data_IF_766130253492
#
_entry.id   IF_766130253492
#
_cell.length_a   1.000
_cell.length_b   1.000
_cell.length_c   1.000
_cell.angle_alpha   90.00
_cell.angle_beta   90.00
_cell.angle_gamma   90.00
#
_symmetry.space_group_name_H-M   'P 1'
#
loop_
_entity.id
_entity.type
_entity.pdbx_description
1 polymer ?
#
# COMPACT_ATOMS: atom_id res chain seq x y z
N UNK A 1 3.44 20.76 0.05
CA UNK A 1 3.06 20.48 1.89
C UNK A 1 3.96 19.70 2.50
N UNK A 2 3.87 19.85 3.76
CA UNK A 2 4.89 19.03 5.08
C UNK A 2 3.75 17.82 5.11
N UNK A 3 4.28 16.42 5.59
CA UNK A 3 3.55 15.59 6.35
C UNK A 3 2.58 15.74 7.49
N UNK A 4 3.24 16.58 7.88
CA UNK A 4 2.78 16.24 9.44
C UNK A 4 1.68 17.40 9.14
N UNK A 5 1.31 18.37 8.16
CA UNK A 5 0.47 19.52 7.66
C UNK A 5 -0.62 18.37 6.95
N UNK A 6 -0.68 17.49 6.25
CA UNK A 6 -1.37 16.91 5.45
C UNK A 6 -1.59 15.97 6.97
N UNK A 7 -1.12 15.39 8.28
CA UNK A 7 -2.12 15.06 9.24
C UNK A 7 -2.90 15.78 9.63
N UNK A 8 -2.26 17.14 10.09
CA UNK A 8 -3.17 17.84 10.96
C UNK A 8 -4.69 18.02 10.17
N UNK A 9 -4.35 18.32 8.97
CA UNK A 9 -5.51 18.80 7.45
C UNK A 9 -6.21 17.76 8.09
N UNK A 10 -5.98 16.12 7.88
CA UNK A 10 -6.73 15.35 7.57
C UNK A 10 -7.23 14.73 9.44
N UNK A 11 -7.18 15.16 10.49
CA UNK A 11 -7.34 14.97 11.52
C UNK A 11 -8.39 15.70 11.55
N UNK A 12 -8.22 17.04 11.38
CA UNK A 12 -9.43 18.46 12.02
C UNK A 12 -10.47 17.94 10.34
N UNK A 13 -10.46 17.27 9.50
CA UNK A 13 -11.54 16.88 8.43
C UNK A 13 -12.74 15.53 8.91
N UNK A 14 -11.71 14.70 10.08
CA UNK A 14 -12.21 13.48 10.11
C UNK A 14 -12.61 13.70 11.51
N UNK A 15 -12.41 14.74 12.53
CA UNK A 15 -12.67 15.59 13.86
C UNK A 15 -14.06 15.20 14.21
N UNK A 16 -14.85 14.48 15.25
CA UNK A 16 -16.37 14.50 15.42
C UNK A 16 -16.04 16.03 16.01
N UNK A 17 -16.68 16.78 15.97
CA UNK A 17 -17.54 18.32 16.60
C UNK A 17 -17.68 17.63 18.19
N UNK A 18 -18.49 16.49 18.28
CA UNK A 18 -19.54 16.04 19.67
C UNK A 18 -18.04 15.48 20.61
N UNK A 19 -17.05 14.59 19.98
CA UNK A 19 -16.43 13.74 20.69
C UNK A 19 -15.22 14.63 21.14
N UNK A 20 -14.51 15.43 19.94
CA UNK A 20 -13.16 15.64 19.78
C UNK A 20 -11.72 14.92 18.83
N UNK A 21 -12.63 13.56 19.02
CA UNK A 21 -11.83 12.70 18.43
C UNK A 21 -11.71 12.83 17.19
N UNK A 22 -10.75 12.13 16.07
CA UNK A 22 -10.78 11.38 14.92
C UNK A 22 -11.74 10.07 15.08
N UNK A 23 -12.93 9.85 14.26
CA UNK A 23 -13.45 9.15 14.12
C UNK A 23 -13.22 8.60 12.73
N UNK A 24 -12.90 7.20 12.00
CA UNK A 24 -12.28 6.24 11.36
C UNK A 24 -12.89 4.95 11.42
N UNK A 25 -13.80 4.45 10.63
CA UNK A 25 -14.13 3.18 9.87
C UNK A 25 -12.98 2.78 8.64
N UNK A 26 -12.57 1.52 9.08
CA UNK A 26 -11.72 1.38 7.53
C UNK A 26 -12.64 0.24 6.59
N UNK A 27 -13.57 -0.47 7.17
CA UNK A 27 -14.53 -1.30 6.46
C UNK A 27 -16.10 -0.39 5.97
N UNK A 28 -16.55 1.02 5.98
CA UNK A 28 -17.53 1.54 5.56
C UNK A 28 -17.75 2.94 6.30
N UNK A 29 -18.49 3.20 5.53
CA UNK A 29 -19.01 4.98 6.13
C UNK A 29 -19.62 5.04 7.14
N UNK A 30 -19.83 4.00 8.76
CA UNK A 30 -19.66 3.96 9.69
C UNK A 30 -18.49 4.62 10.61
N UNK A 31 -18.74 6.29 11.19
CA UNK A 31 -17.82 7.14 11.41
C UNK A 31 -17.93 6.42 13.28
N UNK A 32 -17.90 5.16 13.53
CA UNK A 32 -18.61 5.11 14.64
C UNK A 32 -17.66 4.28 15.49
N UNK A 33 -16.59 4.41 15.14
CA UNK A 33 -15.25 3.71 15.78
C UNK A 33 -14.09 5.04 15.82
N UNK A 34 -13.24 4.79 16.97
CA UNK A 34 -12.05 5.38 17.25
C UNK A 34 -10.95 5.00 17.86
N UNK A 35 -9.98 5.08 16.37
CA UNK A 35 -9.41 4.35 16.71
C UNK A 35 -7.92 5.65 17.49
N UNK A 36 -7.10 4.22 18.55
CA UNK A 36 -6.14 5.43 19.25
C UNK A 36 -5.27 5.80 18.91
N UNK A 37 -4.34 5.10 18.00
CA UNK A 37 -3.10 5.15 17.01
C UNK A 37 -3.51 6.20 16.47
N UNK A 38 -4.38 6.32 15.29
CA UNK A 38 -4.40 7.63 14.80
C UNK A 38 -5.09 9.32 15.34
N UNK A 39 -5.79 8.86 16.65
CA UNK A 39 -5.99 9.87 17.76
C UNK A 39 -4.54 10.43 18.07
N UNK A 40 -3.48 9.28 18.01
CA UNK A 40 -2.08 9.70 18.80
C UNK A 40 -1.37 10.18 17.65
N UNK A 41 -1.25 9.67 16.67
CA UNK A 41 -0.77 10.53 15.51
C UNK A 41 -1.32 12.04 14.77
N UNK A 42 -3.05 12.33 14.98
CA UNK A 42 -3.47 13.80 15.41
C UNK A 42 -3.18 13.85 16.63
N UNK A 43 -2.53 14.20 17.42
CA UNK A 43 -1.71 15.05 19.07
C UNK A 43 -0.75 15.06 18.56
N UNK A 44 0.04 14.00 17.74
CA UNK A 44 1.32 14.25 17.58
C UNK A 44 1.26 15.62 16.24
N UNK A 45 0.59 15.43 15.54
CA UNK A 45 0.30 16.92 14.58
C UNK A 45 -0.03 18.17 15.30
N UNK A 46 -0.66 17.89 16.00
CA UNK A 46 -1.21 19.31 16.95
C UNK A 46 0.13 19.88 17.49
N UNK A 47 1.12 19.34 18.34
CA UNK A 47 2.35 19.47 18.68
C UNK A 47 3.11 19.95 18.11
N UNK A 48 2.96 19.50 16.42
CA UNK A 48 4.02 20.08 15.37
C UNK A 48 3.92 21.17 14.95
N UNK A 49 2.55 21.92 15.16
CA UNK A 49 1.85 24.02 14.44
C UNK A 49 3.12 24.57 15.22
N UNK A 50 3.10 24.21 16.48
CA UNK A 50 3.92 25.14 17.29
C UNK A 50 2.86 26.22 17.79
N UNK A 51 1.53 26.13 17.49
CA UNK A 51 0.18 27.14 18.34
C UNK A 51 0.38 26.60 19.27
N UNK A 52 -0.15 27.67 20.67
CA UNK A 52 -0.29 27.23 22.24
C UNK A 52 -1.42 26.77 22.21
N UNK A 53 -2.89 27.34 21.21
CA UNK A 53 -4.24 25.68 21.39
C UNK A 53 -4.23 25.09 20.89
N UNK A 54 -3.62 24.99 19.77
CA UNK A 54 -3.56 23.45 19.27
C UNK A 54 -2.12 22.47 20.21
N UNK A 55 -1.42 22.79 20.67
CA UNK A 55 -0.09 22.38 21.76
C UNK A 55 -1.01 22.36 22.79
N UNK A 56 -2.21 22.83 23.28
CA UNK A 56 -2.94 22.32 24.55
C UNK A 56 -4.01 21.24 24.20
N UNK A 57 -4.69 21.73 23.13
CA UNK A 57 -5.45 19.75 22.49
C UNK A 57 -4.78 18.79 22.27
N UNK A 58 -3.50 18.71 21.60
CA UNK A 58 -3.06 17.89 21.90
C UNK A 58 -2.58 17.26 22.75
N UNK A 59 -1.77 17.80 23.55
CA UNK A 59 -1.48 17.47 25.36
C UNK A 59 -2.63 16.58 26.44
N UNK A 60 -4.60 17.14 26.06
CA UNK A 60 -5.53 17.07 26.13
C UNK A 60 -5.80 15.81 25.45
N UNK A 61 -6.00 15.30 24.25
CA UNK A 61 -5.84 14.23 23.84
C UNK A 61 -4.62 13.49 24.33
N UNK A 62 -3.77 13.74 24.26
CA UNK A 62 -2.62 12.61 25.00
C UNK A 62 -2.84 11.81 26.34
N UNK A 63 -3.33 12.60 27.03
CA UNK A 63 -4.21 12.31 28.31
C UNK A 63 -5.07 11.14 28.44
N UNK A 64 -5.76 11.88 27.88
CA UNK A 64 -7.07 11.24 27.51
C UNK A 64 -6.56 9.93 26.94
N UNK A 65 -5.97 9.46 25.66
CA UNK A 65 -5.37 8.00 25.10
C UNK A 65 -4.70 7.57 26.28
N UNK A 66 -4.08 8.22 27.34
CA UNK A 66 -3.12 7.38 28.41
C UNK A 66 -4.16 6.68 29.50
N UNK A 67 -5.29 7.48 29.28
CA UNK A 67 -6.39 6.83 30.46
C UNK A 67 -6.90 5.50 30.01
N UNK A 68 -6.31 4.78 28.18
CA UNK A 68 -7.02 3.81 27.80
C UNK A 68 -5.97 2.72 28.26
N UNK A 69 -5.13 3.06 29.04
CA UNK A 69 -4.09 1.74 29.00
C UNK A 69 -4.34 0.73 30.04
N UNK A 70 -4.33 -0.37 29.67
CA UNK A 70 -3.87 -1.54 30.01
C UNK A 70 -3.10 -2.38 30.40
N UNK A 71 -2.22 -1.94 32.01
CA UNK A 71 -1.01 -3.17 31.67
C UNK A 71 0.13 -3.29 30.72
N UNK A 72 0.18 -1.99 30.05
CA UNK A 72 1.10 -2.05 28.84
C UNK A 72 0.58 -1.73 27.65
N UNK A 73 -0.76 -2.49 27.71
CA UNK A 73 -1.72 -2.82 26.51
C UNK A 73 -2.21 -1.38 26.15
N UNK A 74 -2.93 -1.10 24.94
CA UNK A 74 -3.95 -0.29 24.76
C UNK A 74 -4.96 -0.83 23.75
N UNK A 75 -6.33 -0.91 23.55
CA UNK A 75 -7.34 -1.17 22.53
C UNK A 75 -7.22 -0.71 21.03
N UNK A 76 -7.60 -1.42 19.61
CA UNK A 76 -7.53 -0.80 18.88
C UNK A 76 -7.94 0.19 18.29
N UNK A 77 -9.04 0.42 18.42
CA UNK A 77 -10.80 0.97 19.49
C UNK A 77 -11.08 1.60 21.10
N UNK A 78 -11.44 2.75 20.97
CA UNK A 78 -11.85 2.98 22.13
C UNK A 78 -12.97 2.21 22.92
N UNK A 79 -13.95 2.06 21.92
CA UNK A 79 -15.55 1.57 22.02
C UNK A 79 -14.78 -0.36 23.00
N UNK A 80 -13.56 -0.99 22.70
CA UNK A 80 -13.57 -2.27 22.89
C UNK A 80 -12.28 -2.18 24.19
N UNK A 81 -12.64 -0.95 24.99
CA UNK A 81 -11.75 -0.84 26.34
C UNK A 81 -12.70 -1.28 27.13
N UNK A 82 -11.94 -2.44 28.37
CA UNK A 82 -10.80 -2.85 29.08
C UNK A 82 -10.33 -3.68 27.66
N UNK A 83 -10.63 -4.28 26.68
CA UNK A 83 -10.48 -5.24 26.35
C UNK A 83 -9.26 -5.13 25.01
N UNK A 84 -8.02 -5.62 25.16
CA UNK A 84 -7.17 -5.44 24.43
C UNK A 84 -6.99 -6.66 23.27
N UNK A 85 -7.07 -6.66 22.06
CA UNK A 85 -7.22 -7.28 20.82
C UNK A 85 -5.64 -7.36 20.34
N UNK A 86 -4.86 -6.15 20.16
CA UNK A 86 -3.80 -6.46 19.30
C UNK A 86 -2.61 -5.71 20.27
N UNK A 87 -1.90 -6.80 20.80
CA UNK A 87 -0.69 -6.31 22.02
C UNK A 87 0.18 -5.79 21.19
N UNK A 88 0.27 -5.10 20.04
CA UNK A 88 1.33 -4.60 19.09
C UNK A 88 1.09 -2.83 19.36
N UNK A 89 -0.17 -2.79 19.67
CA UNK A 89 -0.73 -1.43 19.71
C UNK A 89 -0.50 -0.16 20.60
N UNK A 90 0.35 -0.96 21.67
CA UNK A 90 0.77 -0.22 22.79
C UNK A 90 2.36 0.40 22.11
N UNK A 91 3.16 -0.69 21.02
CA UNK A 91 4.40 -0.54 21.20
C UNK A 91 4.18 0.27 19.61
N UNK A 92 3.06 0.14 18.78
CA UNK A 92 2.96 0.93 18.00
C UNK A 92 2.91 2.80 18.92
N UNK A 93 2.02 3.08 19.68
CA UNK A 93 1.98 4.03 20.59
C UNK A 93 2.96 4.51 21.09
N UNK A 94 3.71 3.76 21.56
CA UNK A 94 5.37 4.10 22.39
C UNK A 94 6.37 4.90 21.51
N UNK A 95 6.08 4.67 19.61
CA UNK A 95 6.63 5.80 19.09
C UNK A 95 6.03 6.96 19.05
N UNK A 96 4.62 7.46 19.22
CA UNK A 96 4.32 8.53 19.82
C UNK A 96 4.80 9.15 21.05
N UNK A 97 4.69 8.54 21.67
CA UNK A 97 5.36 8.89 22.74
C UNK A 97 6.56 9.02 23.27
N UNK A 98 7.99 8.05 22.26
CA UNK A 98 8.77 8.63 22.59
C UNK A 98 8.97 10.05 22.16
N UNK A 99 8.66 10.31 20.72
CA UNK A 99 8.91 11.59 19.90
C UNK A 99 8.64 12.71 20.87
N UNK A 100 6.76 13.34 21.53
CA UNK A 100 6.14 13.78 22.53
C UNK A 100 7.57 13.64 23.39
N UNK A 101 7.75 12.66 23.99
CA UNK A 101 8.69 13.12 25.15
C UNK A 101 10.30 13.64 24.62
N UNK A 102 10.71 13.18 23.18
CA UNK A 102 11.58 14.09 23.03
C UNK A 102 11.82 15.12 22.54
N UNK A 103 10.79 15.79 21.57
CA UNK A 103 10.75 16.93 21.18
C UNK A 103 9.84 18.06 22.03
N UNK A 104 9.10 17.51 23.06
CA UNK A 104 7.94 18.77 23.75
C UNK A 104 8.00 18.22 25.57
N UNK A 105 9.08 17.63 25.62
CA UNK A 105 9.65 17.62 27.16
C UNK A 105 8.96 19.12 28.12
N UNK A 106 9.69 20.24 27.35
CA UNK A 106 9.46 21.70 27.99
C UNK A 106 8.14 21.91 28.51
N UNK A 107 7.01 21.44 27.67
CA UNK A 107 5.60 21.97 27.59
C UNK A 107 4.97 20.55 28.22
N UNK A 108 5.38 19.56 28.57
CA UNK A 108 4.46 18.68 29.07
C UNK A 108 3.92 18.47 30.23
N UNK A 109 4.40 19.21 31.13
CA UNK A 109 4.30 19.28 32.53
C UNK A 109 4.82 17.60 33.23
N UNK A 110 3.09 17.65 34.09
CA UNK A 110 2.97 16.33 34.73
C UNK A 110 2.57 15.21 33.88
N UNK A 111 2.30 15.98 33.06
CA UNK A 111 1.85 14.56 31.55
C UNK A 111 3.74 13.93 30.71
N UNK A 112 4.35 14.06 31.03
CA UNK A 112 5.81 13.71 31.30
C UNK A 112 6.21 12.40 31.81
N UNK A 113 5.51 12.47 32.97
CA UNK A 113 5.56 11.18 34.10
C UNK A 113 5.12 10.27 33.61
N UNK A 114 3.39 10.52 33.07
CA UNK A 114 2.88 9.84 32.68
C UNK A 114 2.90 8.55 31.47
N UNK A 115 3.71 9.34 30.51
CA UNK A 115 4.22 9.09 29.56
C UNK A 115 5.50 8.13 29.59
N UNK A 116 6.18 8.41 30.51
CA UNK A 116 7.69 8.00 30.95
C UNK A 116 7.13 6.40 31.88
N UNK A 117 5.95 6.40 32.40
CA UNK A 117 5.03 5.48 32.98
C UNK A 117 5.11 4.23 32.13
N UNK A 118 4.00 5.23 31.20
CA UNK A 118 3.16 4.25 30.06
C UNK A 118 4.41 3.54 29.01
N UNK A 119 5.50 4.25 28.73
CA UNK A 119 6.34 3.75 28.12
C UNK A 119 7.12 2.38 28.50
N UNK A 120 7.28 2.55 30.58
CA UNK A 120 8.18 1.37 31.07
C UNK A 120 6.87 0.54 30.94
N UNK A 121 5.80 0.06 31.47
CA UNK A 121 4.72 -0.96 31.17
C UNK A 121 4.74 -1.46 29.66
N UNK A 122 3.89 -0.63 28.60
CA UNK A 122 4.33 -1.45 27.25
C UNK A 122 5.79 -1.99 27.10
N UNK A 123 6.95 -1.71 27.48
CA UNK A 123 8.25 -2.15 27.39
C UNK A 123 8.45 -3.89 27.92
N UNK A 124 7.56 -3.68 29.47
CA UNK A 124 7.58 -4.59 29.84
C UNK A 124 6.45 -6.18 29.52
N UNK A 125 5.33 -5.32 28.45
CA UNK A 125 4.19 -6.11 28.56
C UNK A 125 4.41 -6.96 27.17
N UNK A 126 5.38 -6.33 26.24
CA UNK A 126 5.67 -7.33 25.24
C UNK A 126 6.75 -8.23 25.33
N UNK A 127 6.60 -9.34 24.87
CA UNK A 127 7.70 -10.27 24.99
C UNK A 127 8.35 -10.33 23.47
N UNK A 128 9.86 -10.67 24.00
CA UNK A 128 10.28 -10.61 22.42
C UNK A 128 10.18 -11.75 21.76
N UNK A 129 9.71 -12.64 22.37
CA UNK A 129 10.49 -14.12 21.29
C UNK A 129 9.50 -14.56 20.34
N UNK A 130 8.11 -13.90 20.42
CA UNK A 130 7.80 -13.71 18.57
C UNK A 130 7.61 -12.86 17.83
N UNK A 131 8.13 -11.63 18.15
CA UNK A 131 7.93 -9.86 17.71
C UNK A 131 9.16 -10.27 16.75
N UNK A 132 8.76 -9.53 15.81
CA UNK A 132 9.30 -9.27 14.40
C UNK A 132 10.41 -7.99 14.21
N UNK A 133 11.34 -7.93 13.57
CA UNK A 133 12.49 -7.20 14.03
C UNK A 133 12.49 -6.13 14.42
N UNK A 134 11.13 -5.00 14.03
CA UNK A 134 10.98 -3.75 14.38
C UNK A 134 10.50 -3.06 15.61
N UNK A 135 9.67 -4.39 16.19
CA UNK A 135 9.18 -4.58 17.49
C UNK A 135 10.49 -4.72 18.41
N UNK A 136 11.12 -5.79 18.02
CA UNK A 136 12.70 -6.16 19.22
C UNK A 136 13.80 -4.71 18.85
N UNK A 137 13.49 -3.94 17.38
CA UNK A 137 14.04 -2.83 17.70
C UNK A 137 14.35 -1.82 18.69
N UNK A 138 12.48 -1.78 18.38
CA UNK A 138 12.18 -0.45 18.73
C UNK A 138 11.95 -0.83 20.48
N UNK A 139 11.58 -1.64 21.21
CA UNK A 139 12.10 -1.94 22.38
C UNK A 139 13.68 -1.69 23.10
N UNK A 140 14.61 -2.34 22.08
CA UNK A 140 16.18 -1.86 22.45
C UNK A 140 16.08 -0.16 22.80
N UNK A 141 15.49 0.59 21.59
CA UNK A 141 15.51 1.89 21.71
C UNK A 141 14.87 2.63 22.53
N UNK A 142 13.53 2.14 22.97
CA UNK A 142 13.07 2.31 24.29
C UNK A 142 13.52 1.87 25.62
N UNK A 143 14.41 1.03 25.65
CA UNK A 143 15.57 1.05 27.18
C UNK A 143 16.79 1.59 26.90
N UNK A 144 16.72 2.53 25.81
CA UNK A 144 17.95 3.44 25.35
C UNK A 144 19.10 2.58 25.22
N UNK A 145 19.09 1.54 24.41
CA UNK A 145 20.19 1.12 23.66
C UNK A 145 20.28 1.37 22.00
N UNK A 146 21.47 0.92 21.62
CA UNK A 146 21.76 1.77 20.50
C UNK A 146 21.28 0.02 19.65
N UNK A 147 20.80 0.33 18.62
CA UNK A 147 20.45 -0.76 17.73
C UNK A 147 21.41 0.07 16.31
N UNK A 148 21.53 -1.85 15.96
CA UNK A 148 22.93 -1.61 14.63
C UNK A 148 21.90 -1.71 13.47
N UNK A 149 22.33 -1.83 12.01
CA UNK A 149 21.82 -1.26 11.09
C UNK A 149 20.35 -2.19 10.87
N UNK A 150 19.27 -2.01 10.95
CA UNK A 150 17.65 -3.11 10.60
C UNK A 150 17.90 -3.53 9.27
N UNK A 151 17.30 -5.05 8.94
CA UNK A 151 17.46 -5.56 7.68
C UNK A 151 16.05 -4.76 7.27
N UNK A 152 16.10 -5.11 5.66
CA UNK A 152 14.84 -5.17 5.11
C UNK A 152 13.97 -6.02 5.45
N UNK A 153 12.85 -6.01 5.81
CA UNK A 153 11.48 -6.73 6.55
C UNK A 153 11.51 -7.36 5.00
N UNK A 154 10.99 -8.72 5.78
CA UNK A 154 10.78 -9.65 4.72
C UNK A 154 9.02 -9.30 4.10
N UNK A 155 8.39 -8.87 5.10
CA UNK A 155 6.75 -9.15 5.23
C UNK A 155 6.33 -7.57 5.16
N UNK A 156 5.68 -7.32 4.07
CA UNK A 156 4.73 -6.05 3.36
C UNK A 156 4.42 -5.14 4.44
N UNK A 157 3.89 -5.33 5.56
CA UNK A 157 2.77 -5.30 6.67
C UNK A 157 4.05 -4.51 7.72
N UNK A 158 5.30 -4.94 7.79
CA UNK A 158 6.78 -4.82 8.69
C UNK A 158 6.71 -3.61 7.75
N UNK A 159 7.29 -2.95 6.91
CA UNK A 159 8.02 -1.90 6.15
C UNK A 159 7.71 -0.36 6.84
N UNK A 160 6.61 -0.28 7.12
CA UNK A 160 5.98 0.93 7.37
C UNK A 160 6.78 1.15 9.04
N UNK A 161 6.75 -0.16 9.44
CA UNK A 161 7.18 0.39 11.18
C UNK A 161 8.11 0.06 11.55
N UNK A 162 9.40 -0.64 9.84
CA UNK A 162 10.00 -0.43 10.25
C UNK A 162 11.10 0.72 9.91
N UNK A 163 10.63 1.92 8.93
CA UNK A 163 10.86 2.91 8.50
C UNK A 163 11.07 3.78 9.99
N UNK A 164 9.40 3.54 10.29
CA UNK A 164 9.40 4.45 11.59
C UNK A 164 10.33 4.16 12.95
N UNK A 165 11.66 3.07 12.78
CA UNK A 165 11.82 2.46 13.74
C UNK A 165 12.85 3.29 13.59
N UNK A 166 13.89 2.87 12.26
CA UNK A 166 14.93 3.97 11.76
C UNK A 166 15.25 5.34 11.59
N UNK A 167 14.34 5.76 11.56
CA UNK A 167 13.90 7.20 12.54
C UNK A 167 13.83 7.74 13.68
N UNK A 168 13.38 6.94 14.54
CA UNK A 168 13.76 6.54 16.29
C UNK A 168 15.22 6.37 16.68
N UNK A 169 15.88 5.68 15.56
CA UNK A 169 17.40 5.17 15.88
C UNK A 169 18.24 6.03 15.07
N UNK A 170 17.66 7.40 14.37
CA UNK A 170 18.51 8.11 13.81
C UNK A 170 19.21 7.78 12.56
N UNK A 171 18.98 6.15 12.12
CA UNK A 171 19.35 5.71 10.83
C UNK A 171 18.64 6.21 9.48
N UNK A 172 19.42 6.67 8.53
CA UNK A 172 18.80 6.78 7.11
C UNK A 172 18.52 5.77 6.38
N UNK A 173 17.62 5.10 5.95
CA UNK A 173 17.00 4.11 5.49
C UNK A 173 17.27 4.78 3.83
N UNK A 174 18.32 4.12 3.56
CA UNK A 174 19.08 3.76 1.76
C UNK A 174 19.02 3.02 1.04
N UNK A 175 18.97 1.57 1.84
CA UNK A 175 18.77 0.72 1.02
C UNK A 175 16.85 0.44 0.47
N UNK A 176 16.19 0.66 1.30
CA UNK A 176 14.85 0.86 1.20
C UNK A 176 14.14 2.18 0.20
N UNK A 177 14.89 3.07 0.20
CA UNK A 177 14.88 4.54 -0.49
C UNK A 177 15.38 3.89 -2.60
N UNK A 178 16.30 2.95 -2.28
CA UNK A 178 16.76 2.44 -4.00
C UNK A 178 15.25 1.45 -4.21
N UNK A 179 14.50 0.98 -3.71
CA UNK A 179 13.29 0.38 -3.82
C UNK A 179 12.07 1.35 -4.23
N UNK A 180 12.28 2.42 -4.37
CA UNK A 180 11.33 3.41 -4.36
C UNK A 180 11.24 4.21 -5.83
N UNK A 181 10.69 4.24 -6.50
CA UNK A 181 10.74 5.07 -7.96
C UNK A 181 9.84 6.29 -7.66
N UNK A 182 10.78 7.29 -7.27
CA UNK A 182 10.09 8.96 -7.43
C UNK A 182 9.45 9.16 -8.26
N UNK A 183 9.78 8.75 -9.86
CA UNK A 183 9.20 9.33 -10.72
C UNK A 183 7.32 8.78 -10.89
N UNK A 184 7.28 7.48 -10.52
CA UNK A 184 5.53 6.63 -9.94
C UNK A 184 5.31 7.36 -8.81
N UNK A 185 6.34 7.46 -8.25
CA UNK A 185 6.18 7.82 -6.22
C UNK A 185 5.94 6.79 -5.75
N UNK A 186 6.20 5.20 -6.42
CA UNK A 186 5.35 3.80 -5.61
C UNK A 186 7.08 3.06 -5.22
N UNK A 187 6.11 2.15 -4.22
CA UNK A 187 7.14 1.08 -4.00
C UNK A 187 7.84 0.06 -5.05
N UNK A 188 8.74 -0.37 -5.50
CA UNK A 188 8.54 -1.05 -5.98
C UNK A 188 9.83 -2.58 -5.76
N UNK A 189 9.89 -3.20 -4.37
CA UNK A 189 10.80 -3.78 -3.80
C UNK A 189 9.61 -5.25 -3.90
N UNK A 190 10.80 -6.21 -2.96
CA UNK A 190 10.06 -7.40 -3.05
C UNK A 190 8.99 -7.88 -1.97
N UNK A 191 8.08 -9.02 -2.32
CA UNK A 191 7.56 -9.52 -1.61
C UNK A 191 5.71 -8.80 -0.91
N UNK A 192 5.80 -7.43 -1.34
CA UNK A 192 4.45 -6.87 -1.19
C UNK A 192 3.09 -7.31 -1.82
N UNK A 193 2.51 -7.86 -0.72
CA UNK A 193 0.94 -7.38 -1.25
C UNK A 193 0.60 -6.01 -1.75
N UNK A 194 0.48 -6.39 -2.55
CA UNK A 194 0.10 -5.03 -3.48
C UNK A 194 -1.46 -4.51 -2.99
N UNK A 195 -1.84 -4.11 -2.00
CA UNK A 195 -3.52 -3.43 -1.60
C UNK A 195 -3.43 -2.29 -2.82
N UNK A 196 -4.32 -2.32 -3.84
CA UNK A 196 -5.09 -1.25 -4.39
C UNK A 196 -6.63 -0.32 -3.79
N UNK A 197 -6.90 0.88 -3.71
CA UNK A 197 -7.64 1.36 -3.51
C UNK A 197 -7.99 2.57 -4.89
N UNK A 198 -9.49 1.50 -5.61
CA UNK A 198 -9.33 1.79 -6.35
C UNK A 198 -8.75 1.39 -7.60
N UNK A 199 -8.68 1.90 -8.97
CA UNK A 199 -7.67 1.70 -9.81
C UNK A 199 -5.95 2.30 -9.42
N UNK A 200 -5.43 2.63 -8.29
CA UNK A 200 -4.00 2.72 -7.86
C UNK A 200 -3.68 2.62 -7.18
N UNK A 201 -2.91 2.43 -6.97
CA UNK A 201 -1.54 1.62 -5.31
C UNK A 201 -2.24 1.96 -4.06
N UNK A 202 -2.60 1.38 -3.14
CA UNK A 202 -3.06 2.17 -1.86
C UNK A 202 -2.24 2.71 -1.26
N UNK A 203 -2.69 4.03 -0.41
CA UNK A 203 -1.65 5.13 0.31
C UNK A 203 -1.34 4.53 1.70
N UNK A 204 0.41 4.21 1.62
CA UNK A 204 0.90 3.66 2.78
C UNK A 204 2.06 4.55 3.49
N UNK A 205 2.58 4.88 4.14
CA UNK A 205 3.36 5.49 5.35
C UNK A 205 4.16 6.09 4.22
N UNK A 206 5.20 4.96 4.03
CA UNK A 206 6.76 5.04 2.92
C UNK A 206 5.97 6.02 1.73
N UNK A 207 5.05 6.12 1.09
CA UNK A 207 4.53 7.47 0.35
C UNK A 207 4.78 8.68 0.90
N UNK A 208 4.27 8.70 2.31
CA UNK A 208 4.49 10.25 3.29
C UNK A 208 5.89 10.37 3.19
N UNK A 209 6.36 9.19 3.26
CA UNK A 209 7.91 9.11 4.49
C UNK A 209 8.88 9.61 3.01
N UNK A 210 9.10 8.70 2.11
CA UNK A 210 9.72 9.07 0.27
C UNK A 210 9.45 9.71 -0.34
N UNK A 211 7.92 10.35 -0.07
CA UNK A 211 7.56 12.01 -1.02
C UNK A 211 8.02 13.04 -0.14
N UNK A 212 8.64 12.90 1.14
CA UNK A 212 9.05 14.33 1.82
C UNK A 212 10.54 14.36 1.73
N UNK A 213 10.72 12.90 1.66
CA UNK A 213 12.19 12.55 1.41
C UNK A 213 13.35 13.15 0.24
N UNK A 214 12.42 12.33 -1.00
CA UNK A 214 13.04 13.33 -2.20
C UNK A 214 12.03 14.78 -2.95
N UNK A 215 11.09 14.95 -2.61
CA UNK A 215 10.47 16.21 -2.88
C UNK A 215 9.49 16.05 -3.59
N UNK A 216 8.95 14.90 -4.07
CA UNK A 216 8.01 14.69 -4.89
C UNK A 216 6.90 13.47 -4.24
N UNK A 217 6.10 13.96 -4.07
CA UNK A 217 4.63 13.43 -3.52
C UNK A 217 3.62 12.41 -4.89
N UNK A 218 3.68 11.06 -4.87
CA UNK A 218 2.28 10.88 -5.84
C UNK A 218 0.77 11.78 -5.68
N UNK A 219 0.34 11.95 -6.95
CA UNK A 219 -0.73 12.51 -6.80
C UNK A 219 -1.76 12.12 -5.79
N UNK A 220 -2.17 10.72 -5.60
CA UNK A 220 -3.02 10.25 -4.66
C UNK A 220 -2.51 10.39 -3.18
N UNK A 221 -1.06 10.77 -2.58
CA UNK A 221 -0.69 10.94 -1.60
C UNK A 221 -1.18 12.64 -0.58
N UNK A 222 -1.47 13.17 -2.26
CA UNK A 222 -1.81 14.50 -1.80
C UNK A 222 -3.91 14.83 -2.11
N UNK A 223 -4.53 14.36 -2.45
CA UNK A 223 -6.27 13.81 -2.97
C UNK A 223 -6.65 13.51 -1.42
N UNK A 224 -7.77 14.11 -1.48
CA UNK A 224 -8.50 13.99 0.12
C UNK A 224 -8.00 13.96 1.08
N UNK A 225 -8.72 13.02 1.72
CA UNK A 225 -8.47 12.69 3.49
C UNK A 225 -8.12 11.43 4.13
N UNK A 226 -7.22 10.77 3.09
CA UNK A 226 -7.38 9.57 3.36
C UNK A 226 -6.57 9.33 5.02
N UNK A 227 -7.01 8.24 5.82
CA UNK A 227 -6.30 7.48 7.51
C UNK A 227 -4.67 7.51 7.05
N UNK A 228 -4.23 6.83 6.68
CA UNK A 228 -2.65 7.30 6.25
C UNK A 228 -1.84 8.77 6.47
N UNK A 229 -2.47 9.56 6.08
CA UNK A 229 -2.18 10.83 6.46
C UNK A 229 -1.79 11.44 7.50
N UNK A 230 -2.66 10.70 8.77
CA UNK A 230 -2.31 11.22 9.97
C UNK A 230 -1.16 10.37 10.50
N UNK A 231 -0.58 9.51 9.81
CA UNK A 231 0.90 8.85 9.76
C UNK A 231 1.93 9.90 9.75
N UNK A 232 1.21 11.20 8.89
CA UNK A 232 2.58 12.09 8.23
C UNK A 232 2.81 12.84 9.30
N UNK A 233 2.41 12.54 10.61
CA UNK A 233 3.18 13.37 11.69
C UNK A 233 4.06 12.65 12.74
N UNK A 234 4.60 10.93 12.30
CA UNK A 234 5.31 10.88 12.59
C UNK A 234 6.59 10.87 11.68
N UNK A 235 6.51 11.44 10.30
CA UNK A 235 7.43 11.67 9.19
C UNK A 235 8.58 12.83 10.14
N UNK A 236 9.51 12.48 10.09
CA UNK A 236 10.97 13.12 10.82
C UNK A 236 11.89 13.42 8.94
N UNK A 237 12.36 15.10 8.74
CA UNK A 237 13.27 15.42 7.75
C UNK A 237 14.71 14.78 7.55
N UNK A 238 14.47 14.25 6.84
CA UNK A 238 16.01 13.48 6.69
C UNK A 238 16.47 14.75 5.57
N UNK A 239 17.84 14.64 6.23
CA UNK A 239 19.06 15.71 5.89
C UNK A 239 19.47 15.24 4.40
N UNK A 240 19.93 14.10 4.66
CA UNK A 240 20.74 13.59 3.61
C UNK A 240 19.79 13.96 2.31
N UNK A 241 20.80 14.00 0.90
CA UNK A 241 20.13 13.34 -0.04
C UNK A 241 19.41 12.48 -0.40
N UNK A 242 18.58 12.28 -1.01
CA UNK A 242 17.58 11.11 -1.67
C UNK A 242 18.76 10.00 -2.85
N UNK A 243 18.56 8.59 -2.83
CA UNK A 243 19.89 8.38 -4.01
C UNK A 243 18.86 8.23 -5.30
N UNK A 244 19.68 8.39 -6.11
CA UNK A 244 19.51 9.22 -7.64
C UNK A 244 19.32 7.66 -8.36
N UNK A 245 19.65 6.18 -7.91
CA UNK A 245 19.37 5.18 -8.48
C UNK A 245 17.72 5.11 -8.57
N UNK A 246 17.20 4.45 -9.32
CA UNK A 246 15.52 4.19 -9.84
C UNK A 246 15.38 2.54 -9.77
N UNK A 247 14.80 2.12 -9.15
CA UNK A 247 14.44 0.63 -9.35
C UNK A 247 14.20 0.19 -10.28
N UNK A 248 13.81 -0.74 -10.67
CA UNK A 248 13.54 -1.62 -12.25
C UNK A 248 11.80 -1.74 -11.56
N UNK A 249 11.31 -1.27 -12.73
CA UNK A 249 10.17 -1.33 -12.89
C UNK A 249 9.39 -2.56 -13.30
N UNK A 250 10.02 -3.40 -13.42
CA UNK A 250 9.88 -4.70 -13.80
C UNK A 250 10.51 -5.63 -12.40
N UNK A 251 8.84 -6.35 -11.60
CA UNK A 251 9.33 -6.86 -10.41
C UNK A 251 9.31 -8.39 -11.15
N UNK A 252 9.94 -9.24 -10.55
CA UNK A 252 9.83 -10.84 -11.41
C UNK A 252 10.06 -11.69 -9.97
N UNK A 253 9.59 -12.28 -8.77
CA UNK A 253 9.09 -13.22 -7.91
C UNK A 253 8.05 -14.18 -8.04
N UNK A 254 9.25 -15.49 -8.55
CA UNK A 254 7.96 -16.69 -8.61
C UNK A 254 7.19 -16.95 -7.87
N UNK A 255 8.20 -16.90 -6.83
CA UNK A 255 7.43 -17.41 -5.38
C UNK A 255 6.46 -16.44 -4.45
N UNK A 256 6.22 -15.45 -5.22
CA UNK A 256 5.38 -14.11 -4.72
C UNK A 256 3.59 -14.40 -4.74
N UNK A 257 2.98 -13.75 -4.09
CA UNK A 257 1.48 -13.47 -4.42
C UNK A 257 1.32 -12.91 -5.84
N UNK A 258 2.53 -11.96 -6.12
CA UNK A 258 2.64 -11.32 -7.51
C UNK A 258 3.63 -11.77 -8.52
N UNK A 259 3.44 -12.42 -8.81
CA UNK A 259 5.07 -13.04 -9.26
C UNK A 259 5.85 -12.33 -10.57
N UNK A 260 5.06 -11.32 -11.41
CA UNK A 260 5.34 -10.71 -11.83
C UNK A 260 4.27 -9.26 -11.59
N UNK A 261 4.99 -8.19 -11.55
CA UNK A 261 4.97 -6.86 -11.73
C UNK A 261 5.40 -5.62 -12.78
N UNK A 262 4.51 -4.98 -13.40
CA UNK A 262 4.86 -4.03 -14.61
C UNK A 262 4.46 -2.58 -14.29
N UNK A 263 4.80 -1.81 -14.16
CA UNK A 263 4.97 -0.41 -13.88
C UNK A 263 5.33 0.50 -14.76
N UNK A 264 4.52 1.80 -15.45
CA UNK A 264 4.81 3.03 -15.81
C UNK A 264 4.15 3.83 -15.85
N UNK A 265 4.32 5.06 -16.41
CA UNK A 265 3.29 6.30 -16.19
C UNK A 265 4.37 7.21 -15.39
N UNK A 266 3.64 8.37 -15.02
CA UNK A 266 4.17 9.55 -14.01
C UNK A 266 3.81 9.39 -12.23
N UNK A 267 4.53 10.36 -11.93
CA UNK A 267 3.33 10.79 -10.65
C UNK A 267 1.99 11.63 -10.81
N UNK A 268 1.70 11.45 -11.77
CA UNK A 268 0.01 12.01 -12.23
C UNK A 268 -0.83 10.69 -12.04
N UNK A 269 -0.08 9.36 -13.22
CA UNK A 269 -1.18 8.50 -13.14
C UNK A 269 -0.20 7.46 -13.18
N UNK A 270 0.13 6.44 -12.43
CA UNK A 270 0.67 5.20 -12.24
C UNK A 270 -0.08 3.83 -12.96
N UNK A 271 0.30 3.47 -13.81
CA UNK A 271 0.07 2.44 -14.80
C UNK A 271 0.59 0.83 -13.97
N UNK A 272 -0.21 -0.39 -13.80
CA UNK A 272 0.26 -1.64 -13.85
C UNK A 272 -0.16 -2.98 -14.13
N UNK A 273 0.79 -3.44 -14.90
CA UNK A 273 0.52 -4.99 -15.36
C UNK A 273 0.68 -5.74 -14.02
N UNK A 274 -0.11 -6.81 -13.73
CA UNK A 274 0.56 -7.57 -12.45
C UNK A 274 0.23 -9.54 -13.04
N UNK A 275 0.79 -10.23 -12.58
CA UNK A 275 0.01 -11.85 -12.55
C UNK A 275 0.01 -11.95 -10.99
N UNK A 276 -1.62 -12.33 -11.09
CA UNK A 276 -2.72 -12.42 -9.65
C UNK A 276 -1.73 -14.36 -9.23
N UNK A 277 -1.33 -14.76 -8.41
CA UNK A 277 -0.94 -15.92 -8.03
C UNK A 277 -1.81 -16.35 -7.11
N UNK A 278 -2.66 -16.88 -7.34
CA UNK A 278 -3.89 -17.94 -6.46
C UNK A 278 -3.53 -19.08 -6.27
N UNK A 279 -3.06 -20.33 -7.61
CA UNK A 279 -2.49 -21.62 -7.37
C UNK A 279 -1.77 -21.81 -8.38
N UNK A 280 -0.93 -21.01 -8.78
CA UNK A 280 -0.01 -21.22 -10.02
C UNK A 280 1.27 -21.59 -9.22
N UNK A 281 2.03 -22.32 -9.48
CA UNK A 281 3.58 -22.50 -10.08
C UNK A 281 4.24 -21.55 -11.07
N UNK A 282 4.92 -20.72 -10.84
CA UNK A 282 5.14 -19.87 -11.76
C UNK A 282 6.83 -19.93 -11.98
N UNK A 283 7.17 -20.28 -13.04
CA UNK A 283 8.98 -20.04 -13.44
C UNK A 283 9.48 -19.50 -14.78
N UNK A 284 10.46 -19.36 -14.93
CA UNK A 284 11.06 -18.65 -15.89
C UNK A 284 12.05 -17.12 -15.92
N UNK A 285 11.37 -15.97 -16.35
CA UNK A 285 12.31 -14.63 -16.66
C UNK A 285 10.57 -14.12 -16.82
N UNK A 286 11.25 -12.47 -16.73
CA UNK A 286 10.12 -11.61 -16.71
C UNK A 286 9.59 -11.53 -17.84
N UNK A 287 10.00 -12.18 -18.99
CA UNK A 287 9.52 -12.06 -20.47
C UNK A 287 9.26 -13.43 -20.85
N UNK A 288 9.31 -14.52 -20.24
CA UNK A 288 9.38 -15.63 -20.97
C UNK A 288 8.73 -16.52 -19.00
N UNK A 289 7.37 -16.81 -18.91
CA UNK A 289 7.21 -17.05 -17.84
C UNK A 289 6.47 -18.30 -18.37
N UNK A 290 6.83 -19.65 -17.01
CA UNK A 290 6.00 -20.91 -17.46
C UNK A 290 5.27 -21.32 -16.05
N UNK A 291 3.80 -21.19 -16.58
CA UNK A 291 3.14 -21.56 -15.53
C UNK A 291 2.53 -22.61 -15.08
N UNK A 292 2.63 -23.64 -14.35
CA UNK A 292 2.18 -24.94 -13.62
C UNK A 292 0.91 -24.77 -13.55
N UNK A 293 -0.01 -25.52 -14.02
CA UNK A 293 -1.67 -25.26 -13.25
C UNK A 293 -1.84 -26.57 -12.40
N UNK A 294 -2.58 -26.01 -11.69
CA UNK A 294 -2.77 -27.44 -10.06
C UNK A 294 -3.31 -28.53 -11.23
N UNK A 295 -3.27 -29.58 -10.36
CA UNK A 295 -4.47 -30.75 -10.53
C UNK A 295 -5.59 -30.68 -10.63
N UNK A 296 -6.25 -30.27 -9.62
CA UNK A 296 -7.62 -29.93 -10.04
C UNK A 296 -7.78 -28.72 -10.09
N UNK A 297 -9.27 -28.04 -10.51
CA UNK A 297 -9.83 -26.89 -11.02
C UNK A 297 -10.09 -25.95 -9.46
N UNK A 298 -9.95 -25.19 -9.55
CA UNK A 298 -10.05 -24.34 -8.55
C UNK A 298 -11.66 -24.33 -8.04
N UNK A 299 -12.23 -24.84 -6.75
CA UNK A 299 -13.89 -24.53 -6.94
C UNK A 299 -14.28 -23.39 -6.54
N UNK A 300 -13.95 -22.29 -7.25
CA UNK A 300 -13.83 -20.49 -6.78
C UNK A 300 -14.78 -20.40 -7.18
N UNK A 301 -15.90 -20.10 -6.68
CA UNK A 301 -17.84 -19.50 -7.32
C UNK A 301 -17.44 -18.91 -8.99
N UNK A 302 -16.27 -17.77 -8.82
CA UNK A 302 -15.50 -17.18 -10.36
C UNK A 302 -14.96 -18.40 -11.49
N UNK A 303 -15.97 -19.69 -11.19
CA UNK A 303 -14.91 -20.88 -11.37
C UNK A 303 -14.39 -21.08 -12.91
N UNK A 304 -13.65 -20.58 -13.93
CA UNK A 304 -13.45 -21.27 -14.60
C UNK A 304 -11.86 -20.58 -15.19
N UNK A 305 -11.42 -19.15 -14.59
CA UNK A 305 -9.82 -18.46 -15.06
C UNK A 305 -8.85 -19.08 -13.96
N UNK A 306 -7.67 -20.16 -14.67
CA UNK A 306 -7.01 -20.60 -13.93
C UNK A 306 -5.42 -19.69 -14.13
N UNK A 307 -5.49 -18.57 -14.85
CA UNK A 307 -5.08 -17.72 -15.15
C UNK A 307 -5.47 -16.56 -15.17
N UNK A 308 -5.11 -15.06 -14.86
CA UNK A 308 -4.92 -13.61 -14.70
C UNK A 308 -4.16 -12.67 -14.54
N UNK A 309 -3.92 -12.49 -15.59
CA UNK A 309 -3.36 -10.96 -15.54
C UNK A 309 -3.88 -9.68 -15.17
N UNK A 310 -3.97 -8.71 -14.77
CA UNK A 310 -4.52 -7.64 -14.68
C UNK A 310 -3.95 -6.29 -14.66
N UNK A 311 -4.27 -5.38 -15.73
CA UNK A 311 -4.08 -3.75 -15.87
C UNK A 311 -5.12 -3.22 -15.43
N UNK A 312 -4.58 -1.53 -14.50
CA UNK A 312 -5.14 -0.90 -13.94
C UNK A 312 -6.38 -0.31 -15.37
N UNK A 313 -7.27 0.01 -14.84
CA UNK A 313 -8.20 0.55 -15.96
C UNK A 313 -8.35 2.22 -16.35
N UNK A 314 -7.83 2.50 -17.17
CA UNK A 314 -7.26 3.64 -17.80
C UNK A 314 -7.94 3.89 -19.39
N UNK A 315 -8.31 5.35 -19.42
CA UNK A 315 -8.51 5.41 -20.77
C UNK A 315 -8.01 5.65 -21.31
N UNK A 316 -6.17 5.20 -21.37
CA UNK A 316 -5.21 5.33 -22.40
C UNK A 316 -4.91 3.79 -22.76
N UNK A 317 -5.62 3.28 -22.10
CA UNK A 317 -5.28 1.89 -22.89
C UNK A 317 -6.22 1.57 -23.68
N UNK A 318 -5.35 1.05 -24.67
CA UNK A 318 -6.25 0.25 -26.15
C UNK A 318 -5.97 -1.12 -25.65
N UNK A 319 -6.87 -2.38 -25.93
CA UNK A 319 -6.01 -3.55 -25.92
C UNK A 319 -6.75 -3.89 -27.15
N UNK A 320 -5.80 -4.65 -28.08
CA UNK A 320 -5.98 -5.37 -29.18
C UNK A 320 -5.85 -7.03 -29.60
N UNK A 321 -5.82 -7.80 -30.08
CA UNK A 321 -5.88 -9.18 -30.33
C UNK A 321 -5.71 -9.21 -31.93
N UNK A 322 -4.33 -9.85 -32.46
CA UNK A 322 -4.24 -9.95 -33.42
C UNK A 322 -4.40 -8.70 -34.40
N UNK A 323 -4.69 -7.17 -33.75
CA UNK A 323 -4.38 -6.25 -33.60
C UNK A 323 -6.00 -5.73 -34.24
N UNK A 324 -6.87 -6.27 -33.64
CA UNK A 324 -8.02 -6.23 -33.76
C UNK A 324 -8.60 -5.71 -32.36
N UNK A 325 -9.98 -5.20 -32.30
CA UNK A 325 -10.34 -4.84 -31.06
C UNK A 325 -11.65 -6.14 -30.14
N UNK A 326 -10.88 -6.95 -29.78
CA UNK A 326 -11.74 -8.19 -29.33
C UNK A 326 -11.60 -8.39 -27.66
N UNK A 327 -13.00 -9.14 -27.19
CA UNK A 327 -12.88 -9.59 -26.15
C UNK A 327 -12.07 -10.96 -25.62
N UNK A 328 -11.99 -11.72 -26.38
CA UNK A 328 -12.29 -12.97 -26.39
C UNK A 328 -10.47 -13.07 -27.70
N UNK A 329 -9.77 -14.54 -27.05
CA UNK A 329 -8.32 -14.95 -27.60
C UNK A 329 -8.09 -16.63 -28.20
N UNK A 330 -7.54 -16.97 -28.62
CA UNK A 330 -6.82 -18.57 -28.62
C UNK A 330 -5.37 -18.34 -28.21
N UNK A 331 -4.92 -20.07 -28.33
CA UNK A 331 -3.85 -19.92 -27.89
C UNK A 331 -2.35 -19.45 -29.24
N UNK A 332 -1.61 -18.94 -28.79
CA UNK A 332 -0.91 -18.43 -29.90
C UNK A 332 -1.09 -16.92 -30.51
N UNK A 333 -2.18 -16.22 -30.32
CA UNK A 333 -2.50 -14.94 -30.50
C UNK A 333 -1.76 -13.81 -29.71
N UNK A 334 -1.36 -12.78 -30.56
CA UNK A 334 -0.75 -11.57 -29.55
C UNK A 334 -1.97 -10.64 -29.29
N UNK A 335 -1.89 -10.75 -27.84
CA UNK A 335 -2.33 -9.54 -27.04
C UNK A 335 -1.59 -8.21 -27.24
N UNK A 336 -1.91 -6.99 -27.63
CA UNK A 336 -1.05 -5.97 -27.67
C UNK A 336 -2.05 -4.54 -26.89
N UNK A 337 -1.23 -4.44 -25.93
CA UNK A 337 -1.59 -3.16 -25.27
C UNK A 337 -0.64 -1.96 -25.08
N UNK A 338 -2.09 -1.11 -25.74
CA UNK A 338 -1.03 0.28 -26.41
C UNK A 338 -1.30 1.53 -24.71
N UNK A 339 -0.34 1.68 -24.59
CA UNK A 339 -0.70 2.90 -23.04
C UNK A 339 0.09 3.80 -23.42
N UNK A 340 -0.09 5.40 -22.73
CA UNK A 340 0.66 6.00 -23.11
C UNK A 340 2.49 6.01 -22.58
N UNK A 341 2.98 6.37 -23.35
CA UNK A 341 4.82 5.88 -23.19
C UNK A 341 5.35 3.90 -22.85
N UNK A 342 4.05 3.43 -23.21
CA UNK A 342 4.50 2.00 -23.29
C UNK A 342 3.74 1.08 -24.16
N UNK A 343 4.10 0.32 -24.73
CA UNK A 343 3.61 -1.04 -25.45
C UNK A 343 3.81 -2.44 -25.27
N UNK A 344 2.99 -3.11 -24.71
CA UNK A 344 3.22 -4.25 -24.15
C UNK A 344 2.50 -5.44 -25.23
N UNK A 345 3.12 -6.51 -24.91
CA UNK A 345 2.94 -7.73 -25.86
C UNK A 345 2.95 -8.75 -25.25
N UNK A 346 1.89 -9.82 -25.12
CA UNK A 346 1.62 -10.66 -24.47
C UNK A 346 1.18 -11.62 -25.87
N UNK A 347 1.85 -13.01 -25.47
CA UNK A 347 1.07 -14.84 -25.98
C UNK A 347 1.57 -15.58 -25.17
N UNK A 348 0.48 -16.31 -25.42
CA UNK A 348 0.20 -17.48 -24.36
C UNK A 348 -0.09 -19.00 -25.26
N UNK A 349 1.12 -19.70 -24.91
CA UNK A 349 0.93 -21.37 -25.69
C UNK A 349 1.38 -22.14 -24.82
N UNK A 350 0.71 -23.22 -24.60
CA UNK A 350 0.57 -24.80 -24.24
C UNK A 350 0.83 -25.81 -24.97
N UNK A 351 1.83 -26.42 -24.94
CA UNK A 351 1.94 -27.45 -25.61
C UNK A 351 1.05 -28.81 -25.26
N UNK A 352 0.00 -28.81 -24.85
CA UNK A 352 -0.94 -30.12 -24.33
C UNK A 352 -2.22 -28.95 -23.70
N UNK A 353 -3.24 -29.61 -24.19
CA UNK A 353 -5.05 -29.01 -23.35
C UNK A 353 -5.00 -27.64 -24.41
N UNK A 354 -6.84 -27.64 -23.97
CA UNK A 354 -7.48 -26.53 -24.89
C UNK A 354 -7.85 -25.42 -23.91
N UNK A 355 -7.56 -24.16 -24.29
CA UNK A 355 -7.47 -23.28 -23.75
C UNK A 355 -8.18 -22.16 -24.65
N UNK A 356 -8.92 -21.35 -23.55
CA UNK A 356 -9.77 -20.04 -24.43
C UNK A 356 -8.96 -18.66 -23.67
N UNK A 357 -8.86 -17.89 -23.71
CA UNK A 357 -8.83 -16.29 -23.36
C UNK A 357 -9.97 -15.61 -23.37
N UNK A 358 -10.19 -14.62 -22.39
CA UNK A 358 -10.94 -13.53 -22.07
C UNK A 358 -10.67 -12.32 -21.84
N UNK A 359 -10.74 -11.23 -22.15
CA UNK A 359 -10.92 -9.75 -22.16
C UNK A 359 -11.77 -9.34 -21.16
N UNK A 360 -12.07 -9.33 -20.01
CA UNK A 360 -13.03 -8.42 -19.16
C UNK A 360 -12.71 -7.48 -17.99
N UNK A 361 -13.57 -6.66 -17.78
CA UNK A 361 -13.38 -5.60 -16.64
C UNK A 361 -13.75 -6.70 -15.02
N UNK A 362 -12.85 -6.43 -14.05
CA UNK A 362 -12.65 -7.25 -12.89
C UNK A 362 -11.81 -6.70 -12.53
N UNK A 363 -11.45 -6.93 -10.54
CA UNK A 363 -10.58 -6.64 -9.60
C UNK A 363 -9.72 -7.43 -8.99
N UNK A 364 -8.52 -7.04 -9.12
CA UNK A 364 -7.51 -7.70 -8.08
C UNK A 364 -7.81 -8.26 -7.12
N UNK A 365 -7.54 -9.57 -6.38
CA UNK A 365 -7.87 -10.26 -5.33
C UNK A 365 -7.28 -8.93 -4.03
N UNK A 366 -6.49 -8.29 -4.49
CA UNK A 366 -6.07 -7.67 -3.42
C UNK A 366 -6.54 -6.26 -3.29
N UNK A 367 -7.44 -5.60 -3.96
CA UNK A 367 -7.91 -4.85 -4.00
C UNK A 367 -9.41 -4.43 -2.90
N UNK A 368 -9.12 -3.69 -2.05
CA UNK A 368 -9.71 -3.26 -0.60
C UNK A 368 -10.87 -2.35 -0.93
N UNK A 369 -11.53 -1.71 -2.37
CA UNK A 369 -12.48 -0.66 -2.55
C UNK A 369 -13.77 -2.01 -3.16
N UNK A 370 -13.67 -3.07 -3.01
CA UNK A 370 -14.73 -4.42 -2.81
C UNK A 370 -15.79 -4.69 -2.43
N UNK A 371 -15.70 -3.47 -0.77
CA UNK A 371 -16.95 -3.72 -0.05
C UNK A 371 -17.55 -2.33 -0.20
N UNK A 372 -18.75 -2.87 0.02
CA UNK A 372 -19.89 -1.38 0.17
C UNK A 372 -20.47 -0.73 -1.09
N UNK A 373 -20.81 0.47 -1.16
CA UNK A 373 -21.29 1.11 -2.77
C UNK A 373 -20.09 0.91 -3.52
N UNK A 374 -19.21 0.26 -4.15
CA UNK A 374 -18.41 0.17 -4.52
C UNK A 374 -17.78 -1.42 -5.12
N UNK A 375 -18.61 -2.23 -3.93
CA UNK A 375 -18.27 -3.54 -4.71
C UNK A 375 -18.79 -4.01 -5.64
N UNK A 376 -19.54 -3.41 -7.00
CA UNK A 376 -19.81 -3.79 -8.29
C UNK A 376 -18.76 -2.57 -9.26
N UNK A 377 -18.23 -1.74 -8.82
CA UNK A 377 -17.28 -1.19 -9.67
C UNK A 377 -15.82 -1.96 -9.93
N UNK A 378 -15.49 -1.66 -11.67
CA UNK A 378 -14.30 -2.63 -11.97
C UNK A 378 -13.45 -1.28 -11.96
N UNK A 379 -11.88 -1.92 -11.90
CA UNK A 379 -11.07 -0.79 -11.52
C UNK A 379 -9.50 -1.46 -12.20
N UNK A 380 -10.10 -3.21 -12.90
CA UNK A 380 -9.00 -3.68 -13.78
C UNK A 380 -9.72 -3.97 -14.87
N UNK A 381 -8.84 -4.29 -16.25
CA UNK A 381 -9.36 -4.83 -17.36
C UNK A 381 -8.30 -6.46 -16.44
N UNK A 382 -9.08 -7.72 -16.91
CA UNK A 382 -8.40 -8.95 -16.34
C UNK A 382 -8.39 -9.49 -17.71
N UNK A 383 -7.03 -9.83 -18.22
CA UNK A 383 -6.47 -10.97 -19.38
C UNK A 383 -6.89 -12.42 -19.09
N UNK A 384 -7.59 -13.33 -18.83
CA UNK A 384 -8.11 -14.61 -18.16
C UNK A 384 -8.02 -15.58 -19.30
N UNK A 385 -6.93 -16.64 -18.34
CA UNK A 385 -7.55 -17.87 -18.94
C UNK A 385 -7.83 -18.66 -18.86
N UNK A 386 -8.99 -19.46 -19.50
CA UNK A 386 -9.56 -20.21 -18.80
C UNK A 386 -9.36 -22.09 -19.80
N UNK A 387 -9.35 -23.32 -18.66
CA UNK A 387 -9.43 -24.58 -19.00
C UNK A 387 -10.36 -24.75 -19.98
N UNK A 388 -10.32 -25.30 -21.27
CA UNK A 388 -11.50 -26.23 -21.91
C UNK A 388 -11.60 -28.05 -21.80
N UNK A 389 -10.47 -28.09 -21.86
CA UNK A 389 -9.84 -29.42 -21.34
C UNK A 389 -8.16 -29.55 -21.61
N UNK A 390 -7.89 -30.64 -19.86
CA UNK A 390 -6.30 -30.29 -20.54
C UNK A 390 -5.93 -31.65 -19.96
N UNK A 391 -4.69 -32.27 -19.92
CA UNK A 391 -4.12 -33.33 -18.73
C UNK A 391 -4.02 -32.99 -17.04
N UNK A 392 -3.82 -33.84 -16.29
CA UNK A 392 -4.10 -33.37 -15.00
C UNK A 392 -2.76 -32.60 -14.67
N UNK A 393 -1.73 -32.52 -15.35
CA UNK A 393 -0.60 -31.64 -15.13
C UNK A 393 -0.06 -31.00 -16.50
N UNK A 394 -0.46 -29.86 -16.79
CA UNK A 394 0.04 -28.80 -17.65
C UNK A 394 0.61 -27.67 -17.56
N UNK A 395 1.23 -26.76 -18.63
CA UNK A 395 1.75 -25.75 -18.48
C UNK A 395 1.68 -25.05 -19.25
N UNK A 396 1.43 -23.22 -19.00
CA UNK A 396 1.70 -22.83 -19.88
C UNK A 396 2.11 -21.71 -19.89
N UNK A 397 3.00 -21.18 -21.09
CA UNK A 397 3.62 -20.42 -21.48
C UNK A 397 3.62 -19.43 -21.56
N UNK A 398 4.30 -18.26 -21.37
CA UNK A 398 3.47 -16.76 -21.79
C UNK A 398 4.67 -16.01 -21.76
N UNK A 399 5.02 -15.56 -23.10
CA UNK A 399 5.88 -14.68 -23.83
C UNK A 399 5.31 -13.17 -23.52
N UNK A 400 6.27 -12.31 -23.00
CA UNK A 400 5.75 -11.38 -22.49
C UNK A 400 6.74 -10.16 -23.11
N UNK A 401 6.39 -9.09 -24.14
CA UNK A 401 7.73 -8.23 -24.73
C UNK A 401 7.10 -6.44 -24.07
N UNK A 402 7.92 -5.73 -23.30
CA UNK A 402 7.31 -4.56 -23.25
C UNK A 402 8.45 -3.58 -24.09
N UNK A 403 8.35 -2.49 -24.47
CA UNK A 403 8.90 -1.24 -25.51
C UNK A 403 8.15 -0.10 -24.87
N UNK A 404 9.27 1.19 -24.36
CA UNK A 404 9.05 2.21 -24.39
C UNK A 404 8.92 2.86 -25.60
N UNK A 405 7.59 3.45 -25.40
CA UNK A 405 7.12 4.35 -26.84
C UNK A 405 7.75 5.79 -26.52
N UNK A 406 8.49 6.56 -27.63
CA UNK A 406 8.62 7.78 -27.77
C UNK A 406 7.40 8.56 -27.77
N UNK A 407 6.69 9.55 -26.67
CA UNK A 407 5.84 9.79 -26.61
C UNK A 407 5.26 10.22 -27.48
N UNK A 408 3.76 9.52 -27.91
CA UNK A 408 3.39 9.72 -28.83
C UNK A 408 2.52 10.95 -28.94
N UNK A 409 2.52 11.40 -29.92
CA UNK A 409 1.70 12.42 -30.07
C UNK A 409 -0.27 12.33 -29.77
N UNK A 410 -0.69 12.95 -28.95
CA UNK A 410 -1.90 12.33 -28.15
C UNK A 410 -2.72 11.60 -29.74
N UNK A 411 -3.64 10.97 -29.04
CA UNK A 411 -4.15 9.72 -30.28
C UNK A 411 -5.19 11.27 -30.86
N UNK A 412 -5.18 10.89 -32.44
CA UNK A 412 -6.20 11.96 -33.27
C UNK A 412 -7.69 12.09 -32.66
N UNK A 413 -8.23 12.74 -32.50
CA UNK A 413 -9.61 12.90 -31.69
C UNK A 413 -10.24 11.73 -32.68
N UNK A 414 -10.70 10.34 -32.22
CA UNK A 414 -11.56 9.59 -33.32
C UNK A 414 -13.19 10.47 -33.18
N UNK A 415 -13.63 10.70 -34.12
CA UNK A 415 -14.89 10.95 -34.21
C UNK A 415 -15.62 10.68 -34.11
N UNK A 416 -16.02 10.87 -32.46
CA UNK A 416 -16.95 10.14 -31.49
C UNK A 416 -18.44 10.42 -32.04
N UNK A 417 -19.09 9.02 -32.63
CA UNK A 417 -20.50 9.16 -33.18
C UNK A 417 -21.17 9.87 -32.10
N UNK A 418 -21.71 11.01 -32.03
CA UNK A 418 -22.94 11.25 -31.09
C UNK A 418 -23.83 10.23 -30.88
N UNK A 419 -23.56 9.49 -29.77
CA UNK A 419 -24.94 9.09 -28.97
C UNK A 419 -25.35 9.97 -28.25
N UNK A 420 -26.85 10.74 -28.80
CA UNK A 420 -27.42 11.25 -28.70
C UNK A 420 -28.24 10.56 -27.18
N UNK A 421 -28.44 10.98 -26.00
CA UNK A 421 -29.09 10.50 -25.07
C UNK A 421 -30.84 11.02 -25.88
N UNK A 422 -31.52 9.64 -26.11
CA UNK A 422 -32.97 10.44 -26.26
C UNK A 422 -33.30 10.63 -24.53
N UNK A 423 -34.40 12.07 -24.54
CA UNK A 423 -34.66 12.35 -23.51
C UNK A 423 -35.64 11.80 -22.19
#
# INVERSE_FOLDING_TARGET
MRPHELALKTGRALQSEQTGWVHLCFEGDSRDTIPLFENGCFALALLRTRMSDEAVEGMELIKQILAFEVDGHFPVYLHEYPKVRDQMVGLRLATLFYWIRKDYSHVLGELKGQIDGALARIARAVTPDHCPDWARARLDLLAGKEIGPLAIPKWPSDFDEMLITMQMAGQTPHALAELWDKELGIFCGPGLKRFQEEGEPALHYRDLFFGAWSGQFPSRAIRGHHPTHLKGALVRPILEPFPESQPERVQFQPEAEWPLALYWGDESVTHSFVLARKHLEVSGTPNELILTLPQELPDDGDKSFEIGFFLSLHPDHSIFIEGERATTFHMGEKITIESKGMRLTLCFSADEGHFFGHLLQGNRPSQVSNKGEKHFAAFDWKIAVRTCSRPERCSVKVALHWEQMPDCPPPLPSHASHYQHIE
#
